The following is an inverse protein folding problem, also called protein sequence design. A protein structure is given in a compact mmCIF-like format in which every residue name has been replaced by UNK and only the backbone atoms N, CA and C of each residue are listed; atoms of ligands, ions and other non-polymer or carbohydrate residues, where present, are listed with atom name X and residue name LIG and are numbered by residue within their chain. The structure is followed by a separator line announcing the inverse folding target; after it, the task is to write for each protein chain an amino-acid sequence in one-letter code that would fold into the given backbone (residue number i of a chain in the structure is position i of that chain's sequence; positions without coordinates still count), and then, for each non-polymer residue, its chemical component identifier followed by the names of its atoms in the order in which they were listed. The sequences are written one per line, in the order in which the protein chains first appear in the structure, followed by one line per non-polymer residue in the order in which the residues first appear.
data_IF_701747545217
#
_entry.id   IF_701747545217
#
_cell.length_a   1.000
_cell.length_b   1.000
_cell.length_c   1.000
_cell.angle_alpha   90.00
_cell.angle_beta   90.00
_cell.angle_gamma   90.00
#
_symmetry.space_group_name_H-M   'P 1'
#
loop_
_entity.id
_entity.type
_entity.pdbx_description
1 polymer ?
#
# COMPACT_ATOMS: atom_id res chain seq x y z
N UNK A 1 -17.73 -22.86 -26.24
CA UNK A 1 -18.11 -23.59 -25.60
C UNK A 1 -18.50 -23.11 -23.96
N UNK A 2 -19.75 -22.89 -23.58
CA UNK A 2 -19.35 -22.19 -21.96
C UNK A 2 -19.29 -23.22 -21.17
N UNK A 3 -18.40 -22.58 -20.02
CA UNK A 3 -17.97 -23.45 -18.95
C UNK A 3 -18.30 -23.13 -17.90
N UNK A 4 -19.79 -23.59 -17.56
CA UNK A 4 -20.54 -23.33 -16.59
C UNK A 4 -21.42 -24.01 -16.01
N UNK A 5 -21.38 -23.98 -14.41
CA UNK A 5 -22.19 -25.55 -13.94
C UNK A 5 -22.78 -24.42 -12.77
N UNK A 6 -23.89 -25.29 -12.45
CA UNK A 6 -24.69 -24.87 -11.39
C UNK A 6 -24.31 -25.35 -10.10
N UNK A 7 -23.66 -24.67 -8.82
CA UNK A 7 -24.17 -25.40 -7.66
C UNK A 7 -24.86 -24.69 -6.81
N UNK A 8 -25.20 -26.08 -5.66
CA UNK A 8 -26.43 -25.66 -4.84
C UNK A 8 -25.52 -25.10 -3.52
N UNK A 9 -26.48 -24.28 -3.16
CA UNK A 9 -26.18 -23.25 -1.81
C UNK A 9 -27.47 -23.40 -0.59
N UNK A 10 -27.83 -24.04 -0.12
CA UNK A 10 -29.04 -24.03 0.48
C UNK A 10 -30.30 -24.93 -0.36
N UNK A 11 -31.48 -23.53 -0.42
CA UNK A 11 -32.07 -23.46 -1.14
C UNK A 11 -32.18 -22.97 -2.58
N UNK A 12 -30.96 -22.42 -2.69
CA UNK A 12 -30.58 -21.76 -4.06
C UNK A 12 -29.11 -22.03 -5.08
N UNK A 13 -28.88 -22.10 -6.35
CA UNK A 13 -28.01 -22.28 -6.71
C UNK A 13 -27.30 -21.12 -7.51
N UNK A 14 -25.71 -21.35 -7.48
CA UNK A 14 -25.38 -20.43 -7.76
C UNK A 14 -24.52 -20.69 -9.01
N UNK A 15 -24.24 -19.39 -9.81
CA UNK A 15 -22.90 -19.86 -11.08
C UNK A 15 -21.28 -20.58 -10.89
N UNK A 16 -20.97 -21.45 -11.16
CA UNK A 16 -19.36 -22.26 -11.13
C UNK A 16 -18.78 -21.89 -12.61
N UNK A 17 -17.53 -21.40 -12.74
CA UNK A 17 -16.55 -21.02 -14.17
C UNK A 17 -15.68 -21.85 -13.31
N UNK A 18 -14.46 -21.90 -14.39
CA UNK A 18 -12.86 -22.13 -13.83
C UNK A 18 -12.08 -21.04 -14.07
N UNK A 19 -11.89 -21.25 -12.55
CA UNK A 19 -11.08 -19.73 -12.01
C UNK A 19 -10.30 -19.12 -13.01
N UNK A 20 -9.68 -19.95 -13.98
CA UNK A 20 -8.93 -19.50 -15.37
C UNK A 20 -9.85 -18.44 -16.40
N UNK A 21 -10.95 -19.17 -16.51
CA UNK A 21 -12.16 -18.68 -17.42
C UNK A 21 -12.28 -16.86 -16.77
N UNK A 22 -12.72 -17.28 -15.41
CA UNK A 22 -12.95 -15.79 -14.45
C UNK A 22 -11.68 -14.71 -14.45
N UNK A 23 -10.50 -15.30 -14.19
CA UNK A 23 -9.63 -14.40 -14.30
C UNK A 23 -9.21 -13.73 -15.71
N UNK A 24 -9.12 -14.32 -16.86
CA UNK A 24 -9.65 -13.89 -18.43
C UNK A 24 -10.51 -12.60 -18.28
N UNK A 25 -11.96 -13.20 -18.16
CA UNK A 25 -12.57 -12.44 -18.14
C UNK A 25 -12.46 -10.91 -16.92
N UNK A 26 -12.20 -11.26 -15.97
CA UNK A 26 -11.85 -9.96 -15.75
C UNK A 26 -10.78 -9.03 -15.75
N UNK A 27 -9.95 -9.95 -16.73
CA UNK A 27 -8.59 -9.00 -17.41
C UNK A 27 -9.14 -8.26 -18.54
N UNK A 28 -10.19 -9.24 -19.62
CA UNK A 28 -10.42 -8.48 -20.35
C UNK A 28 -11.67 -6.88 -20.19
N UNK A 29 -12.38 -7.35 -18.85
CA UNK A 29 -13.29 -6.17 -18.24
C UNK A 29 -12.03 -4.94 -17.36
N UNK A 30 -11.25 -5.69 -17.35
CA UNK A 30 -10.09 -4.46 -17.00
C UNK A 30 -9.51 -3.41 -17.69
N UNK A 31 -9.47 -4.25 -19.05
CA UNK A 31 -8.45 -3.63 -20.46
C UNK A 31 -9.65 -2.64 -21.15
N UNK A 32 -11.03 -3.08 -20.56
CA UNK A 32 -11.88 -1.71 -20.78
C UNK A 32 -12.85 -2.23 -22.13
N UNK A 33 -13.13 -3.36 -21.99
CA UNK A 33 -14.29 -4.14 -22.71
C UNK A 33 -15.22 -4.53 -21.91
N UNK A 34 -16.39 -4.37 -22.46
CA UNK A 34 -17.90 -4.06 -21.73
C UNK A 34 -18.09 -5.25 -21.48
N UNK A 35 -18.98 -5.25 -20.35
CA UNK A 35 -19.94 -6.72 -19.81
C UNK A 35 -20.71 -7.29 -20.69
N UNK A 36 -21.37 -6.12 -21.68
CA UNK A 36 -22.07 -7.11 -22.73
C UNK A 36 -21.31 -7.52 -24.39
N UNK A 37 -19.86 -7.48 -23.97
CA UNK A 37 -18.97 -8.54 -25.19
C UNK A 37 -18.81 -9.81 -23.99
N UNK A 38 -18.63 -9.47 -22.45
CA UNK A 38 -17.70 -10.46 -21.71
C UNK A 38 -18.49 -11.44 -21.46
N UNK A 39 -19.18 -10.85 -20.57
CA UNK A 39 -20.45 -11.88 -19.56
C UNK A 39 -21.00 -12.76 -20.66
N UNK A 40 -21.48 -12.36 -21.85
CA UNK A 40 -22.11 -14.12 -22.81
C UNK A 40 -21.15 -14.66 -22.96
N UNK A 41 -19.89 -14.51 -23.25
CA UNK A 41 -19.02 -15.93 -23.44
C UNK A 41 -18.59 -16.96 -22.32
N UNK A 42 -19.14 -16.63 -21.26
CA UNK A 42 -19.00 -17.33 -19.87
C UNK A 42 -20.39 -17.45 -19.24
N UNK A 43 -21.33 -17.18 -19.90
CA UNK A 43 -22.96 -17.44 -19.96
C UNK A 43 -23.09 -16.98 -18.58
N UNK A 44 -22.69 -15.68 -18.21
CA UNK A 44 -23.09 -14.92 -16.94
C UNK A 44 -23.98 -13.37 -17.07
N UNK A 45 -25.10 -13.63 -16.47
CA UNK A 45 -25.29 -12.25 -16.30
C UNK A 45 -24.67 -11.27 -15.74
N UNK A 46 -25.12 -10.13 -15.87
CA UNK A 46 -24.23 -8.94 -14.55
C UNK A 46 -24.20 -8.97 -12.88
N UNK A 47 -25.93 -9.55 -12.95
CA UNK A 47 -25.95 -9.90 -11.06
C UNK A 47 -25.24 -11.14 -11.31
N UNK A 48 -24.94 -12.22 -11.76
CA UNK A 48 -24.52 -12.96 -11.42
C UNK A 48 -22.74 -12.86 -11.37
N UNK A 49 -22.38 -12.05 -12.37
CA UNK A 49 -20.94 -11.43 -12.42
C UNK A 49 -20.64 -10.79 -11.15
N UNK A 50 -21.24 -9.51 -10.64
CA UNK A 50 -20.94 -9.12 -9.41
C UNK A 50 -20.58 -9.99 -8.28
N UNK A 51 -21.79 -10.97 -8.12
CA UNK A 51 -21.85 -12.21 -7.01
C UNK A 51 -20.56 -13.07 -6.93
N UNK A 52 -20.25 -13.38 -8.26
CA UNK A 52 -19.07 -14.34 -8.53
C UNK A 52 -17.82 -13.48 -8.62
N UNK A 53 -17.66 -12.13 -8.69
CA UNK A 53 -16.50 -11.67 -8.29
C UNK A 53 -16.69 -11.46 -7.25
N UNK A 54 -17.10 -10.78 -6.21
CA UNK A 54 -17.40 -10.66 -4.86
C UNK A 54 -16.24 -11.68 -3.87
N UNK A 55 -16.71 -12.83 -4.28
CA UNK A 55 -15.98 -14.41 -3.96
C UNK A 55 -14.49 -14.49 -5.02
N UNK A 56 -14.70 -14.21 -6.36
CA UNK A 56 -13.12 -15.17 -7.23
C UNK A 56 -12.08 -14.65 -6.88
N UNK A 57 -12.66 -13.00 -6.86
CA UNK A 57 -11.52 -11.74 -6.86
C UNK A 57 -10.10 -12.80 -5.70
N UNK A 58 -10.77 -13.01 -4.62
CA UNK A 58 -9.86 -13.16 -3.48
C UNK A 58 -9.28 -14.74 -3.07
N UNK A 59 -9.30 -15.25 -4.36
CA UNK A 59 -9.10 -16.85 -4.27
C UNK A 59 -7.27 -17.00 -4.20
N UNK A 60 -6.51 -15.30 -4.86
CA UNK A 60 -5.42 -15.80 -4.86
C UNK A 60 -4.48 -14.83 -3.89
N UNK A 61 -5.24 -14.63 -2.85
CA UNK A 61 -4.61 -14.05 -1.81
C UNK A 61 -5.64 -14.74 0.04
N UNK A 62 -4.85 -14.52 0.74
CA UNK A 62 -5.19 -14.89 2.14
C UNK A 62 -6.08 -14.22 2.62
N UNK A 63 -6.76 -13.34 2.20
CA UNK A 63 -8.50 -12.34 2.62
C UNK A 63 -9.25 -13.01 1.48
N UNK A 64 -10.58 -12.48 2.24
CA UNK A 64 -11.80 -13.17 1.89
C UNK A 64 -12.27 -14.32 2.02
N UNK A 65 -11.89 -15.11 2.86
CA UNK A 65 -12.54 -16.28 3.51
C UNK A 65 -14.17 -16.13 3.66
N UNK A 66 -14.95 -14.92 4.46
CA UNK A 66 -16.16 -14.78 4.32
C UNK A 66 -16.90 -14.59 3.11
N UNK A 67 -16.14 -14.22 1.79
CA UNK A 67 -16.90 -13.92 0.61
C UNK A 67 -17.06 -15.79 -0.28
N UNK A 68 -15.80 -15.82 -0.10
CA UNK A 68 -15.71 -17.63 -0.05
C UNK A 68 -17.00 -18.34 0.02
N UNK A 69 -16.55 -18.54 1.65
CA UNK A 69 -17.67 -19.37 2.20
C UNK A 69 -19.26 -18.56 2.05
N UNK A 70 -19.17 -17.74 1.64
CA UNK A 70 -20.91 -16.77 1.54
C UNK A 70 -21.72 -17.31 0.30
N UNK A 71 -20.60 -17.46 -0.43
CA UNK A 71 -20.54 -18.06 -2.11
C UNK A 71 -20.85 -19.34 -1.96
N UNK A 72 -20.47 -20.33 -1.75
CA UNK A 72 -19.92 -21.70 -1.66
C UNK A 72 -20.93 -22.70 -0.52
N UNK A 73 -21.77 -21.71 0.32
CA UNK A 73 -22.74 -22.21 1.43
C UNK A 73 -21.39 -22.79 2.00
N UNK A 74 -20.61 -21.82 2.94
CA UNK A 74 -19.75 -22.63 3.93
C UNK A 74 -18.44 -22.88 3.55
N UNK A 75 -18.46 -23.68 2.23
CA UNK A 75 -17.47 -24.82 1.94
C UNK A 75 -15.92 -24.35 2.26
N UNK A 76 -15.17 -25.06 2.59
CA UNK A 76 -13.92 -24.79 2.91
C UNK A 76 -13.02 -24.66 1.69
N UNK A 77 -11.48 -23.90 1.53
CA UNK A 77 -11.25 -23.90 0.19
C UNK A 77 -10.73 -25.33 -0.34
N UNK A 78 -10.61 -26.37 0.32
CA UNK A 78 -10.02 -26.99 -0.35
C UNK A 78 -11.05 -28.07 -0.79
N UNK A 79 -12.42 -27.60 -0.41
CA UNK A 79 -13.77 -27.95 -1.20
C UNK A 79 -13.98 -27.42 -2.07
N UNK A 80 -13.60 -26.35 -2.29
CA UNK A 80 -14.17 -25.52 -3.68
C UNK A 80 -12.80 -25.57 -4.85
N UNK A 81 -11.40 -25.64 -4.60
CA UNK A 81 -10.99 -25.63 -5.11
C UNK A 81 -11.34 -26.47 -6.43
N UNK A 82 -11.60 -28.05 -5.84
CA UNK A 82 -11.86 -29.35 -7.43
C UNK A 82 -13.15 -28.66 -7.92
N UNK A 83 -14.06 -27.30 -7.63
CA UNK A 83 -15.04 -27.54 -8.38
C UNK A 83 -14.71 -26.39 -9.21
N UNK A 84 -13.54 -25.53 -9.20
CA UNK A 84 -13.23 -24.35 -10.36
C UNK A 84 -12.09 -24.59 -10.73
N UNK A 85 -10.77 -25.59 -10.72
CA UNK A 85 -10.16 -25.98 -11.76
C UNK A 85 -10.33 -26.39 -13.27
N UNK A 86 -11.25 -27.14 -12.95
CA UNK A 86 -11.59 -27.74 -14.29
C UNK A 86 -11.35 -27.04 -15.57
N UNK A 87 -11.41 -27.42 -17.07
CA UNK A 87 -11.16 -28.63 -17.49
C UNK A 87 -10.24 -28.66 -17.66
N UNK A 88 -8.95 -27.59 -17.63
CA UNK A 88 -7.53 -27.24 -17.54
C UNK A 88 -6.71 -27.62 -16.30
N UNK A 89 -6.99 -27.09 -15.51
CA UNK A 89 -6.31 -27.26 -14.16
C UNK A 89 -6.27 -28.48 -13.57
N UNK A 90 -5.58 -29.47 -12.91
CA UNK A 90 -6.01 -30.33 -12.15
C UNK A 90 -5.05 -30.44 -11.14
N UNK A 91 -5.54 -30.83 -9.75
CA UNK A 91 -4.41 -31.16 -8.54
C UNK A 91 -3.38 -31.84 -9.04
N UNK A 92 -1.90 -31.47 -8.79
CA UNK A 92 -1.16 -33.21 -8.76
C UNK A 92 -1.37 -33.80 -7.52
N UNK A 93 -1.34 -34.88 -7.67
CA UNK A 93 -1.71 -36.05 -6.46
C UNK A 93 -0.41 -35.89 -5.03
N UNK A 94 -1.24 -35.60 -3.87
CA UNK A 94 -0.13 -35.68 -2.86
C UNK A 94 -0.09 -33.96 -2.17
N UNK A 95 -0.87 -33.85 -1.29
CA UNK A 95 -0.91 -32.57 -0.78
C UNK A 95 -1.99 -32.10 -0.46
N UNK A 96 -2.49 -31.72 0.93
CA UNK A 96 -3.51 -30.47 0.61
C UNK A 96 -3.01 -29.52 -0.08
N UNK A 97 -4.07 -29.03 -1.30
CA UNK A 97 -3.54 -27.79 -1.95
C UNK A 97 -4.30 -26.86 -1.80
N UNK A 98 -3.20 -25.56 -1.35
CA UNK A 98 -3.88 -24.16 -0.73
C UNK A 98 -4.66 -23.49 -1.84
N UNK A 99 -5.40 -23.85 -1.86
CA UNK A 99 -6.58 -22.49 -2.68
C UNK A 99 -5.62 -21.44 -3.32
N UNK A 100 -5.14 -20.87 -2.15
CA UNK A 100 -4.34 -19.71 -2.59
C UNK A 100 -3.31 -19.60 -3.34
N UNK A 101 -2.21 -20.78 -2.99
CA UNK A 101 -1.49 -20.74 -3.89
C UNK A 101 -1.30 -21.49 -5.27
N UNK A 102 -2.32 -22.04 -5.71
CA UNK A 102 -2.80 -22.87 -7.33
C UNK A 102 -3.53 -21.73 -7.87
N UNK A 103 -4.70 -20.92 -7.32
CA UNK A 103 -5.20 -19.54 -7.88
C UNK A 103 -3.93 -18.54 -8.00
N UNK A 104 -3.02 -18.55 -7.51
CA UNK A 104 -1.95 -17.57 -7.88
C UNK A 104 -1.00 -17.77 -8.77
N UNK A 105 -0.95 -19.15 -8.75
CA UNK A 105 -0.36 -19.91 -10.55
C UNK A 105 -1.25 -19.60 -11.63
N UNK A 106 -2.42 -19.92 -11.08
CA UNK A 106 -3.64 -19.66 -12.40
C UNK A 106 -3.40 -18.33 -13.08
N UNK A 107 -3.73 -17.64 -12.01
CA UNK A 107 -3.74 -16.23 -12.44
C UNK A 107 -1.99 -15.48 -13.09
N UNK A 108 -1.42 -15.98 -12.77
CA UNK A 108 -0.33 -15.77 -13.31
C UNK A 108 -0.23 -16.18 -14.81
N UNK A 109 -0.39 -17.37 -14.93
CA UNK A 109 -0.49 -18.09 -16.27
C UNK A 109 -1.68 -17.23 -17.39
N UNK A 110 -2.59 -17.03 -16.76
CA UNK A 110 -3.79 -16.27 -17.21
C UNK A 110 -3.02 -14.60 -17.94
N UNK A 111 -2.68 -14.34 -17.08
CA UNK A 111 -2.10 -12.87 -17.20
C UNK A 111 -1.16 -12.70 -18.72
N UNK A 112 -0.84 -13.80 -18.65
CA UNK A 112 0.27 -13.93 -19.79
C UNK A 112 -0.60 -14.54 -20.90
N UNK A 113 -1.45 -15.08 -20.87
CA UNK A 113 -2.14 -15.54 -22.00
C UNK A 113 -4.10 -15.46 -21.76
N UNK A 114 -4.40 -14.64 -21.38
CA UNK A 114 -6.14 -14.54 -21.67
C UNK A 114 -6.87 -14.81 -22.57
N UNK A 115 -6.16 -15.01 -23.63
CA UNK A 115 -6.68 -15.75 -24.71
C UNK A 115 -7.08 -17.38 -24.62
N UNK A 116 -8.23 -17.92 -23.28
CA UNK A 116 -8.23 -18.81 -23.11
C UNK A 116 -9.56 -19.29 -22.62
N UNK A 117 -10.01 -20.56 -22.74
CA UNK A 117 -11.28 -21.21 -22.24
C UNK A 117 -12.12 -20.67 -23.88
N UNK A 118 -13.15 -20.06 -23.41
CA UNK A 118 -14.50 -19.41 -24.19
C UNK A 118 -13.59 -17.86 -24.74
N UNK A 119 -12.61 -17.52 -24.33
CA UNK A 119 -12.12 -16.45 -25.15
C UNK A 119 -10.52 -16.52 -26.08
N UNK A 120 -10.64 -18.40 -26.08
CA UNK A 120 -9.39 -18.59 -26.81
C UNK A 120 -9.45 -18.24 -28.38
N UNK A 121 -10.69 -17.99 -29.05
CA UNK A 121 -10.78 -17.34 -30.45
C UNK A 121 -11.10 -16.10 -30.45
N UNK A 122 -10.85 -15.34 -29.20
CA UNK A 122 -11.45 -13.74 -29.29
C UNK A 122 -9.78 -13.18 -29.97
N UNK A 123 -9.68 -12.32 -30.46
CA UNK A 123 -8.68 -11.03 -31.07
C UNK A 123 -8.21 -9.89 -29.82
N UNK A 124 -8.84 -9.85 -29.12
CA UNK A 124 -9.05 -8.97 -28.30
C UNK A 124 -7.69 -8.54 -27.88
N UNK A 125 -7.10 -7.20 -28.12
CA UNK A 125 -5.81 -6.80 -27.33
C UNK A 125 -5.48 -6.11 -26.47
N UNK A 126 -4.71 -7.00 -25.84
CA UNK A 126 -4.60 -6.92 -24.06
C UNK A 126 -3.04 -7.08 -23.71
N UNK A 127 -2.36 -6.41 -22.75
CA UNK A 127 -1.32 -6.53 -22.14
C UNK A 127 -1.27 -6.31 -20.59
N UNK A 128 -1.13 -7.20 -19.67
CA UNK A 128 -0.68 -6.61 -18.62
C UNK A 128 0.38 -5.81 -18.32
N UNK A 129 0.53 -4.58 -17.59
CA UNK A 129 1.76 -3.73 -17.40
C UNK A 129 2.19 -4.26 -16.17
N UNK A 130 1.30 -4.08 -15.32
CA UNK A 130 1.65 -4.08 -13.06
C UNK A 130 0.24 -4.44 -12.51
N UNK A 131 0.07 -4.88 -11.52
CA UNK A 131 -0.75 -4.34 -10.11
C UNK A 131 0.08 -3.44 -9.38
N UNK A 132 -1.68 -2.96 -9.26
CA UNK A 132 -1.37 -1.65 -8.22
C UNK A 132 -0.81 -1.93 -7.20
N UNK A 133 0.28 -1.13 -6.65
CA UNK A 133 1.16 -1.54 -5.47
C UNK A 133 0.23 -1.54 -3.74
N UNK A 134 -0.67 -0.64 -3.87
CA UNK A 134 -1.02 -0.62 -2.67
C UNK A 134 -2.71 -1.39 -2.88
N UNK A 135 -3.04 -1.30 -4.06
CA UNK A 135 -4.57 -1.84 -4.28
C UNK A 135 -4.08 -3.34 -5.07
N UNK A 136 -3.59 -4.22 -4.89
CA UNK A 136 -3.30 -5.63 -4.96
C UNK A 136 -4.15 -6.02 -6.54
N UNK A 137 -5.36 -5.96 -5.80
CA UNK A 137 -6.89 -6.12 -6.67
C UNK A 137 -6.98 -5.33 -8.30
N UNK A 138 -6.75 -4.42 -7.86
CA UNK A 138 -6.71 -3.32 -8.89
C UNK A 138 -5.02 -3.78 -10.16
N UNK A 139 -4.94 -3.43 -11.54
CA UNK A 139 -4.00 -3.59 -11.72
C UNK A 139 -3.95 -2.61 -13.59
N UNK A 140 -2.69 -2.19 -14.08
CA UNK A 140 -2.97 -1.57 -15.23
C UNK A 140 -2.55 -2.58 -16.01
N UNK A 141 -3.30 -2.23 -17.29
CA UNK A 141 -3.74 -2.73 -18.64
C UNK A 141 -3.54 -2.40 -20.04
N UNK A 142 -2.86 -2.78 -21.06
CA UNK A 142 -3.43 -1.84 -22.33
C UNK A 142 -3.81 -3.08 -23.81
N UNK A 143 -4.61 -2.18 -24.48
CA UNK A 143 -5.20 -3.05 -25.36
C UNK A 143 -4.03 -2.42 -26.73
N UNK A 144 -2.94 -1.82 -26.78
CA UNK A 144 -2.07 -1.54 -27.46
C UNK A 144 -2.41 -0.25 -28.13
N UNK A 145 -3.51 0.75 -27.39
CA UNK A 145 -3.80 2.08 -27.80
C UNK A 145 -3.67 2.92 -26.15
N UNK A 146 -4.81 2.75 -25.56
CA UNK A 146 -5.20 2.80 -24.18
C UNK A 146 -4.70 2.43 -23.38
N UNK A 147 -4.24 2.85 -22.42
CA UNK A 147 -3.89 2.06 -20.93
C UNK A 147 -5.44 2.48 -19.94
N UNK A 148 -5.33 1.40 -19.39
CA UNK A 148 -6.07 1.08 -18.35
C UNK A 148 -6.05 1.54 -16.64
N UNK A 149 -6.39 1.92 -15.81
CA UNK A 149 -6.86 1.14 -14.49
C UNK A 149 -8.12 0.93 -14.05
N UNK A 150 -7.91 -0.58 -14.25
CA UNK A 150 -8.93 -1.31 -13.30
C UNK A 150 -10.05 -0.99 -14.39
N UNK A 151 -10.28 -1.62 -16.12
CA UNK A 151 -11.06 -0.84 -16.89
C UNK A 151 -11.30 0.25 -16.98
N UNK A 152 -10.58 1.62 -16.81
CA UNK A 152 -11.09 2.86 -17.03
C UNK A 152 -10.18 3.47 -17.78
N UNK A 153 -9.98 4.26 -18.70
CA UNK A 153 -8.78 4.86 -19.16
C UNK A 153 -8.39 5.27 -18.54
N UNK A 154 -6.79 5.29 -18.12
CA UNK A 154 -5.73 6.42 -16.92
C UNK A 154 -6.31 7.92 -17.61
N UNK A 155 -6.69 8.68 -16.60
CA UNK A 155 -7.20 9.68 -17.01
C UNK A 155 -6.88 11.11 -15.62
N UNK A 156 -6.82 12.09 -16.27
CA UNK A 156 -6.69 13.41 -15.77
C UNK A 156 -8.12 13.42 -14.32
N UNK A 157 -7.69 14.35 -13.64
CA UNK A 157 -8.56 15.19 -12.50
C UNK A 157 -9.58 14.74 -13.08
N UNK A 158 -10.20 15.18 -14.48
CA UNK A 158 -11.48 15.56 -15.32
C UNK A 158 -12.18 14.84 -15.79
N UNK A 159 -11.35 13.52 -15.39
CA UNK A 159 -11.89 12.40 -16.09
C UNK A 159 -11.36 12.30 -18.12
N UNK A 160 -10.49 13.13 -18.14
CA UNK A 160 -9.93 13.19 -19.82
C UNK A 160 -8.94 12.28 -19.97
N UNK A 161 -8.87 11.49 -20.85
CA UNK A 161 -7.75 9.81 -21.08
C UNK A 161 -6.72 10.62 -21.07
N UNK A 162 -5.52 10.22 -21.06
CA UNK A 162 -4.16 10.42 -21.87
C UNK A 162 -3.58 9.96 -23.06
N UNK A 163 -3.56 10.51 -23.97
CA UNK A 163 -2.65 10.12 -24.90
C UNK A 163 -1.34 9.86 -24.71
N UNK A 164 -1.29 8.42 -24.96
CA UNK A 164 -0.41 7.51 -24.07
C UNK A 164 0.28 7.23 -24.95
N UNK A 165 1.70 6.57 -25.05
CA UNK A 165 2.19 5.67 -25.73
C UNK A 165 2.51 3.96 -24.78
N UNK A 166 0.98 3.49 -25.20
CA UNK A 166 0.87 2.34 -24.60
C UNK A 166 2.22 0.81 -24.14
N UNK A 167 2.36 0.67 -25.96
CA UNK A 167 4.04 -0.27 -26.05
C UNK A 167 4.61 -0.11 -25.04
N UNK A 168 5.25 1.21 -24.71
CA UNK A 168 5.91 1.63 -23.88
C UNK A 168 5.55 1.68 -22.42
N UNK A 169 5.16 1.63 -21.90
CA UNK A 169 4.05 2.05 -20.62
C UNK A 169 4.63 1.07 -19.56
N UNK A 170 4.80 1.57 -18.79
CA UNK A 170 5.45 1.17 -17.42
C UNK A 170 5.08 1.63 -16.05
N UNK A 171 5.11 0.12 -15.28
CA UNK A 171 4.88 0.75 -13.75
C UNK A 171 6.44 1.14 -12.89
N UNK A 172 6.69 2.27 -13.41
CA UNK A 172 8.24 2.55 -12.60
C UNK A 172 8.80 1.77 -11.56
N UNK A 173 7.62 2.22 -10.41
CA UNK A 173 8.07 2.32 -8.99
C UNK A 173 7.29 3.05 -8.32
N UNK A 174 6.99 2.09 -6.89
CA UNK A 174 5.96 3.19 -6.34
C UNK A 174 4.52 3.22 -6.91
N UNK A 175 4.07 5.21 -6.69
CA UNK A 175 2.98 5.35 -7.85
C UNK A 175 3.46 5.82 -9.20
N UNK A 176 4.58 5.74 -9.72
CA UNK A 176 5.05 6.41 -10.68
C UNK A 176 4.72 5.52 -11.56
N UNK A 177 4.52 6.27 -12.92
CA UNK A 177 4.23 5.34 -14.08
C UNK A 177 4.91 5.84 -15.11
N UNK A 178 5.43 5.54 -16.43
CA UNK A 178 5.76 6.32 -17.69
C UNK A 178 5.47 5.28 -18.59
N UNK A 179 5.78 6.25 -20.02
CA UNK A 179 5.95 5.96 -21.63
C UNK A 179 7.42 6.61 -21.98
N UNK A 180 7.26 6.11 -23.29
CA UNK A 180 8.32 7.12 -23.91
C UNK A 180 8.48 8.62 -23.65
N UNK A 181 7.57 9.03 -23.39
CA UNK A 181 7.01 10.53 -23.89
C UNK A 181 7.24 11.31 -22.42
N UNK A 182 6.33 10.32 -21.23
CA UNK A 182 6.04 11.14 -20.19
C UNK A 182 6.19 10.38 -18.94
N UNK A 183 6.46 11.17 -17.69
CA UNK A 183 6.35 10.79 -16.68
C UNK A 183 4.96 10.81 -15.85
N UNK A 184 4.42 10.31 -15.56
CA UNK A 184 2.98 10.14 -14.55
C UNK A 184 2.73 9.63 -13.26
N UNK A 185 2.26 10.69 -12.76
CA UNK A 185 2.01 10.46 -11.03
C UNK A 185 0.44 10.39 -11.03
N UNK A 186 0.18 9.76 -9.21
CA UNK A 186 -0.93 8.68 -9.03
C UNK A 186 -1.65 10.25 -8.24
N UNK A 187 -2.71 10.52 -8.40
CA UNK A 187 -3.43 11.13 -7.32
C UNK A 187 -4.77 10.63 -6.76
N UNK A 188 -5.32 10.98 -5.45
CA UNK A 188 -6.38 10.84 -5.21
C UNK A 188 -7.02 11.90 -4.65
N UNK A 189 -8.69 11.09 -4.50
CA UNK A 189 -9.37 12.32 -4.67
C UNK A 189 -9.99 11.76 -2.94
N UNK A 190 -9.24 13.01 -1.63
CA UNK A 190 -9.35 12.94 -0.31
C UNK A 190 -9.36 11.81 0.32
N UNK A 191 -10.26 11.69 0.81
CA UNK A 191 -10.18 10.01 1.69
C UNK A 191 -11.22 9.05 0.83
N UNK A 192 -11.01 8.92 -0.33
CA UNK A 192 -12.00 8.57 -1.44
C UNK A 192 -11.03 7.24 -2.04
N UNK A 193 -10.95 6.11 -2.46
CA UNK A 193 -10.37 5.09 -3.41
C UNK A 193 -10.47 5.57 -5.00
N UNK A 194 -10.96 6.74 -5.05
CA UNK A 194 -10.75 7.00 -6.26
C UNK A 194 -9.27 8.13 -6.51
N UNK A 195 -9.08 7.17 -7.65
CA UNK A 195 -7.86 7.69 -8.30
C UNK A 195 -7.92 8.77 -9.56
N UNK A 196 -6.48 9.77 -9.72
CA UNK A 196 -6.32 10.06 -11.34
C UNK A 196 -5.11 10.70 -11.34
N UNK A 197 -4.44 10.60 -12.25
CA UNK A 197 -3.17 10.76 -13.05
C UNK A 197 -2.99 11.90 -13.46
N UNK A 198 -1.68 12.42 -13.15
CA UNK A 198 -1.32 13.38 -14.22
C UNK A 198 0.43 13.51 -14.64
N UNK A 199 -0.03 14.18 -15.69
CA UNK A 199 1.73 14.60 -15.91
C UNK A 199 2.68 14.99 -15.38
N UNK A 200 3.63 14.49 -14.78
CA UNK A 200 4.85 14.75 -14.25
C UNK A 200 5.73 16.09 -15.27
N UNK A 201 5.49 17.40 -14.94
CA UNK A 201 6.34 18.05 -16.00
C UNK A 201 7.66 18.29 -15.68
N UNK A 202 8.46 18.98 -16.48
CA UNK A 202 9.92 19.13 -16.35
C UNK A 202 10.99 18.33 -15.96
N UNK A 203 10.31 16.73 -16.19
CA UNK A 203 11.35 15.70 -15.64
C UNK A 203 12.35 14.98 -16.71
N UNK A 204 13.53 14.90 -16.08
CA UNK A 204 14.26 14.51 -17.03
C UNK A 204 14.27 13.25 -17.21
N UNK A 205 13.15 12.13 -18.12
CA UNK A 205 12.86 10.87 -17.93
C UNK A 205 13.93 9.98 -17.91
N UNK A 206 15.11 10.49 -18.41
CA UNK A 206 15.97 9.12 -18.79
C UNK A 206 16.85 8.69 -17.11
N UNK A 207 17.07 9.69 -16.54
CA UNK A 207 17.55 9.41 -15.25
C UNK A 207 16.36 9.68 -13.75
N UNK A 208 15.43 9.10 -14.28
CA UNK A 208 13.54 9.34 -13.36
C UNK A 208 13.77 7.95 -12.46
N UNK A 209 13.77 8.36 -11.17
CA UNK A 209 14.00 7.30 -10.35
C UNK A 209 12.97 7.45 -8.86
N UNK A 210 12.01 6.17 -8.86
CA UNK A 210 10.93 6.54 -8.16
C UNK A 210 11.46 5.74 -6.93
N UNK A 211 11.87 6.50 -5.73
CA UNK A 211 12.81 6.52 -4.43
C UNK A 211 11.78 5.58 -3.31
N UNK A 212 9.90 6.50 -3.32
CA UNK A 212 8.99 5.34 -2.59
C UNK A 212 7.68 5.46 -3.14
N UNK A 213 6.53 5.49 -2.45
CA UNK A 213 5.09 5.58 -3.13
C UNK A 213 5.14 7.01 -3.71
N UNK A 214 5.46 7.50 -2.90
CA UNK A 214 5.13 8.86 -2.99
C UNK A 214 6.43 10.04 -3.34
N UNK A 215 7.62 9.43 -3.61
CA UNK A 215 8.84 10.67 -4.07
C UNK A 215 9.50 10.05 -5.27
N UNK A 216 10.14 10.45 -6.39
CA UNK A 216 10.76 10.01 -7.14
C UNK A 216 11.87 11.55 -6.97
N UNK A 217 12.53 10.97 -7.87
CA UNK A 217 14.26 11.88 -8.29
C UNK A 217 14.18 11.96 -9.53
N UNK A 218 14.65 12.97 -10.22
CA UNK A 218 16.08 13.03 -11.34
C UNK A 218 17.38 13.54 -11.21
N UNK A 219 18.39 13.63 -12.25
CA UNK A 219 19.35 14.24 -11.79
C UNK A 219 19.11 15.60 -11.54
N UNK A 220 18.33 15.90 -12.05
CA UNK A 220 18.06 17.70 -11.60
C UNK A 220 17.28 18.56 -10.36
N UNK A 221 16.43 17.05 -10.05
CA UNK A 221 15.61 17.96 -9.18
C UNK A 221 14.94 16.43 -8.46
N UNK A 222 13.74 17.11 -7.30
CA UNK A 222 12.79 15.62 -6.55
C UNK A 222 11.24 16.30 -6.86
N UNK A 223 10.86 15.51 -6.64
CA UNK A 223 10.13 15.09 -6.81
C UNK A 223 7.99 14.92 -5.50
N UNK A 224 7.53 15.25 -5.53
CA UNK A 224 6.72 14.31 -4.19
C UNK A 224 5.37 14.44 -5.33
N UNK A 225 4.32 13.31 -5.33
CA UNK A 225 3.31 12.67 -5.82
C UNK A 225 1.56 13.88 -6.04
N UNK A 226 1.97 14.67 -5.59
CA UNK A 226 0.53 16.01 -5.92
C UNK A 226 1.37 16.23 -6.46
N UNK A 227 2.24 16.26 -7.41
CA UNK A 227 2.69 17.12 -9.40
C UNK A 227 4.00 18.10 -8.34
N UNK A 228 4.43 17.78 -7.21
CA UNK A 228 5.29 19.17 -6.41
C UNK A 228 6.62 18.90 -7.09
N UNK A 229 7.40 19.87 -7.67
CA UNK A 229 8.57 20.21 -7.58
C UNK A 229 9.65 20.24 -6.59
N UNK A 230 10.43 19.14 -5.62
CA UNK A 230 11.08 19.74 -4.34
C UNK A 230 12.62 20.02 -5.29
N UNK A 231 12.80 21.41 -5.10
CA UNK A 231 13.93 22.01 -5.94
C UNK A 231 15.08 21.70 -5.07
N UNK A 232 15.48 20.59 -4.95
CA UNK A 232 16.96 20.14 -4.00
C UNK A 232 18.14 20.59 -4.59
N UNK A 233 19.11 21.41 -3.74
CA UNK A 233 20.44 21.85 -4.77
C UNK A 233 21.20 20.13 -4.25
N UNK A 234 20.37 19.23 -4.34
CA UNK A 234 21.61 17.90 -4.00
C UNK A 234 20.57 16.81 -4.65
N UNK A 235 19.85 16.78 -5.46
CA UNK A 235 19.10 15.59 -6.34
C UNK A 235 19.74 13.94 -6.03
N UNK A 236 20.86 13.91 -6.15
CA UNK A 236 21.44 12.99 -6.34
C UNK A 236 21.82 12.55 -4.27
N UNK A 237 21.88 13.48 -4.02
CA UNK A 237 21.62 12.84 -3.02
C UNK A 237 20.54 12.08 -1.42
N UNK A 238 19.03 13.06 -2.78
CA UNK A 238 18.21 12.73 -2.01
C UNK A 238 17.20 11.35 -1.73
N UNK A 239 16.85 11.05 -0.72
CA UNK A 239 16.67 9.85 0.16
C UNK A 239 15.83 10.11 1.29
N UNK A 240 14.88 8.75 0.85
CA UNK A 240 14.28 8.08 2.18
C UNK A 240 14.58 8.40 3.29
N UNK A 241 14.56 8.86 4.27
CA UNK A 241 14.12 8.65 5.49
C UNK A 241 13.27 7.49 6.13
N UNK A 242 13.54 6.22 6.25
CA UNK A 242 12.48 5.44 6.62
C UNK A 242 11.37 6.11 7.87
N UNK A 243 9.95 5.47 8.04
CA UNK A 243 9.03 5.29 9.04
C UNK A 243 9.54 4.18 10.16
N UNK A 244 9.13 4.49 11.00
CA UNK A 244 9.70 3.38 12.21
C UNK A 244 8.14 2.87 12.86
N UNK A 245 7.79 1.79 12.40
CA UNK A 245 6.79 0.77 12.96
C UNK A 245 6.97 -0.22 14.17
N UNK A 246 6.34 0.52 15.27
CA UNK A 246 6.96 -0.52 16.31
C UNK A 246 5.93 -1.51 16.65
N UNK A 247 5.91 -2.79 16.09
CA UNK A 247 5.33 -3.82 16.32
C UNK A 247 5.14 -4.49 18.20
N UNK A 248 3.68 -4.21 18.98
CA UNK A 248 4.02 -4.23 20.49
C UNK A 248 3.94 -6.06 20.28
N UNK A 249 2.67 -7.21 19.11
CA UNK A 249 3.07 -8.15 19.13
C UNK A 249 3.92 -8.96 19.01
N UNK A 250 4.75 -8.83 18.72
CA UNK A 250 5.96 -9.57 18.72
C UNK A 250 6.98 -8.97 18.44
N UNK A 251 7.07 -7.66 19.34
CA UNK A 251 8.05 -7.16 20.24
C UNK A 251 9.38 -6.91 18.42
N UNK A 252 9.03 -6.27 17.57
CA UNK A 252 9.75 -5.86 16.25
C UNK A 252 9.84 -4.55 16.40
N UNK A 253 10.81 -4.33 15.50
CA UNK A 253 10.97 -2.72 14.73
C UNK A 253 10.77 -3.13 13.41
N UNK A 254 9.76 -2.50 12.54
CA UNK A 254 10.27 -2.41 10.87
C UNK A 254 11.09 -1.02 10.66
N UNK A 255 11.97 -0.69 9.65
CA UNK A 255 12.26 0.49 8.85
C UNK A 255 11.19 0.62 7.37
N UNK A 256 10.18 1.46 7.80
CA UNK A 256 9.47 1.30 6.37
C UNK A 256 9.85 2.25 5.38
N UNK A 257 10.58 2.10 4.63
CA UNK A 257 10.61 2.97 3.06
C UNK A 257 9.72 3.21 2.07
N UNK A 258 9.04 1.85 2.05
CA UNK A 258 7.92 2.11 0.74
C UNK A 258 6.32 3.49 1.22
N UNK A 259 6.32 3.03 2.42
CA UNK A 259 5.27 4.22 2.72
C UNK A 259 5.41 5.31 3.84
N UNK A 260 6.94 5.54 3.42
CA UNK A 260 7.79 6.78 4.41
C UNK A 260 7.23 7.85 3.89
N UNK A 261 6.66 9.01 4.83
CA UNK A 261 6.13 10.62 4.28
C UNK A 261 7.36 11.29 4.60
N UNK A 262 8.78 10.72 4.92
CA UNK A 262 9.69 11.63 4.94
C UNK A 262 10.85 11.62 4.25
N UNK A 263 11.34 12.39 3.29
CA UNK A 263 12.23 12.09 2.42
C UNK A 263 13.93 13.73 2.85
N UNK A 264 14.48 13.38 2.80
CA UNK A 264 15.99 14.21 2.86
C UNK A 264 17.15 14.44 1.80
N UNK A 265 17.34 15.92 1.72
CA UNK A 265 18.82 15.70 0.69
C UNK A 265 19.74 16.39 1.77
N UNK A 266 20.79 16.59 1.31
CA UNK A 266 22.21 17.64 2.17
C UNK A 266 21.66 19.00 2.53
N UNK A 267 20.47 19.22 2.36
CA UNK A 267 19.97 20.82 2.78
C UNK A 267 18.76 21.41 3.54
N UNK A 268 18.27 19.65 3.09
CA UNK A 268 16.70 19.90 3.85
C UNK A 268 16.14 18.63 4.42
N UNK A 269 14.97 18.66 5.07
CA UNK A 269 13.99 17.72 5.67
C UNK A 269 12.24 17.68 4.91
N UNK A 270 11.93 16.88 4.26
CA UNK A 270 10.41 17.11 3.52
C UNK A 270 10.03 16.11 4.62
N UNK A 271 8.68 16.64 5.32
CA UNK A 271 7.58 15.64 5.24
C UNK A 271 6.23 15.90 4.27
N UNK A 272 6.11 15.01 3.74
CA UNK A 272 4.71 15.30 2.57
C UNK A 272 5.08 16.46 1.84
N UNK A 273 6.15 16.16 1.23
CA UNK A 273 6.82 17.13 0.15
C UNK A 273 6.89 18.52 0.77
N UNK A 274 6.87 19.03 1.90
CA UNK A 274 6.56 20.12 2.57
C UNK A 274 7.82 19.93 2.90
N UNK A 275 9.19 20.92 2.80
CA UNK A 275 10.43 21.19 3.74
C UNK A 275 10.08 21.86 5.43
N UNK A 276 10.45 20.95 6.20
CA UNK A 276 10.70 20.55 7.74
C UNK A 276 11.81 21.97 7.88
N UNK A 277 10.98 23.16 8.38
CA UNK A 277 12.37 24.29 8.54
C UNK A 277 12.75 23.76 9.89
N UNK A 278 14.11 24.17 9.67
CA UNK A 278 14.83 24.10 11.20
C UNK A 278 15.48 22.83 11.50
N UNK A 279 15.13 21.83 10.73
CA UNK A 279 15.51 20.26 10.82
C UNK A 279 16.81 20.45 9.96
N UNK A 280 18.26 19.51 10.75
CA UNK A 280 19.29 19.47 9.93
C UNK A 280 18.95 17.95 9.29
N UNK A 281 19.46 18.32 8.09
CA UNK A 281 18.82 16.67 7.64
C UNK A 281 20.24 15.54 7.75
N UNK A 282 21.15 15.98 8.06
CA UNK A 282 22.06 14.96 8.63
C UNK A 282 21.94 14.14 10.06
N UNK A 283 21.70 12.99 10.05
CA UNK A 283 21.03 12.38 11.37
C UNK A 283 19.83 12.46 10.98
N UNK A 284 19.13 12.85 10.47
CA UNK A 284 17.70 13.04 10.89
C UNK A 284 16.77 12.05 10.45
N UNK A 285 16.27 11.48 11.49
CA UNK A 285 15.62 9.68 11.74
C UNK A 285 14.24 9.84 12.69
N UNK A 286 13.04 8.76 12.32
CA UNK A 286 12.23 8.23 12.85
C UNK A 286 12.67 7.66 14.09
N UNK A 287 11.76 8.33 15.20
CA UNK A 287 11.56 7.78 16.31
C UNK A 287 10.92 6.71 16.31
N UNK A 288 9.55 6.72 16.19
CA UNK A 288 8.08 5.97 15.44
C UNK A 288 7.09 6.76 16.37
N UNK A 289 5.91 6.25 16.43
CA UNK A 289 4.93 6.82 16.81
C UNK A 289 4.74 8.48 16.72
N UNK A 290 5.30 8.91 14.98
CA UNK A 290 5.06 10.55 14.19
C UNK A 290 5.96 11.14 15.48
N UNK A 291 7.15 10.90 16.24
CA UNK A 291 8.01 11.37 16.42
C UNK A 291 9.57 11.15 15.52
N UNK A 292 9.96 12.62 15.70
CA UNK A 292 11.50 12.15 14.72
C UNK A 292 12.60 13.59 15.39
N UNK A 293 13.99 12.83 15.39
CA UNK A 293 14.83 13.76 15.70
C UNK A 293 16.02 13.87 14.71
N UNK A 294 17.04 15.37 15.08
CA UNK A 294 17.92 15.38 14.13
C UNK A 294 19.19 14.93 15.44
N UNK A 295 19.26 15.01 16.16
CA UNK A 295 19.92 14.58 17.81
C UNK A 295 19.57 15.94 17.93
N UNK A 296 19.44 17.61 17.66
CA UNK A 296 19.66 18.76 18.14
C UNK A 296 18.34 19.45 18.86
N UNK A 297 17.07 18.15 18.13
CA UNK A 297 15.51 18.96 18.09
C UNK A 297 14.72 17.69 17.64
N UNK A 298 13.43 17.93 18.49
CA UNK A 298 12.46 16.88 18.24
C UNK A 298 11.02 17.88 17.21
N UNK A 299 10.75 16.35 16.79
CA UNK A 299 9.28 17.27 16.24
C UNK A 299 8.48 16.16 16.28
N UNK A 300 7.12 16.39 16.57
CA UNK A 300 6.30 15.47 16.14
C UNK A 300 5.22 15.95 14.92
N UNK A 301 5.74 15.03 13.97
CA UNK A 301 5.29 15.35 12.82
C UNK A 301 3.50 15.62 12.29
N UNK A 302 2.49 14.84 12.91
CA UNK A 302 1.39 14.82 13.15
C UNK A 302 0.95 16.23 13.24
N UNK A 303 1.32 16.94 13.88
CA UNK A 303 1.19 18.33 13.84
C UNK A 303 2.02 18.75 13.02
N UNK A 304 2.87 18.45 12.42
CA UNK A 304 4.31 19.35 11.64
C UNK A 304 5.39 19.99 13.01
N UNK A 305 4.80 19.88 14.22
CA UNK A 305 5.62 21.04 14.66
C UNK A 305 7.04 20.52 15.65
N UNK A 306 8.02 21.60 15.78
CA UNK A 306 9.28 21.03 16.88
C UNK A 306 8.88 21.10 18.11
N UNK A 307 8.69 20.08 18.94
CA UNK A 307 8.99 20.38 20.27
C UNK A 307 10.06 21.28 21.31
N UNK A 308 9.25 22.12 21.77
CA UNK A 308 10.13 23.12 22.36
C UNK A 308 10.75 22.59 23.59
N UNK A 309 12.16 23.10 24.13
CA UNK A 309 12.53 23.03 25.37
C UNK A 309 12.97 21.16 25.56
N UNK A 310 12.57 19.61 24.54
CA UNK A 310 12.67 18.67 24.33
C UNK A 310 14.13 18.59 24.62
N UNK A 311 14.63 17.55 25.57
CA UNK A 311 16.20 16.99 25.60
C UNK A 311 16.51 16.09 24.91
N UNK A 312 16.58 16.78 23.39
CA UNK A 312 16.32 15.79 22.35
C UNK A 312 17.55 14.73 22.32
N UNK A 313 18.68 14.95 23.25
CA UNK A 313 19.72 12.95 23.60
C UNK A 313 18.80 12.49 24.41
N UNK A 314 17.84 12.68 25.27
CA UNK A 314 17.07 11.40 25.90
C UNK A 314 15.86 11.15 25.82
N UNK A 315 15.30 12.05 24.40
CA UNK A 315 13.89 12.00 24.20
C UNK A 315 13.65 10.16 23.79
N UNK A 316 12.97 9.63 24.39
CA UNK A 316 12.12 8.25 24.52
C UNK A 316 11.06 7.67 23.82
N UNK A 317 10.53 7.00 22.71
CA UNK A 317 9.61 6.43 22.33
C UNK A 317 9.72 5.14 22.88
N UNK A 318 9.51 4.68 23.71
CA UNK A 318 8.94 3.09 24.40
C UNK A 318 9.40 2.41 23.76
N UNK A 319 9.88 1.39 23.15
CA UNK A 319 9.89 0.24 21.78
C UNK A 319 8.78 -0.95 22.44
N UNK A 320 8.78 -1.67 21.54
CA UNK A 320 8.15 -3.38 21.74
C UNK A 320 9.10 -4.01 22.72
N UNK A 321 8.29 -4.44 23.87
CA UNK A 321 8.77 -5.46 24.74
C UNK A 321 9.06 -4.24 26.01
N UNK A 322 9.21 -2.81 25.67
CA UNK A 322 9.38 -2.46 26.93
C UNK A 322 7.92 -1.78 28.18
N UNK A 323 7.64 -1.42 28.85
CA UNK A 323 6.80 -1.26 29.57
C UNK A 323 6.48 0.25 29.15
N UNK A 324 5.11 0.80 28.99
CA UNK A 324 5.20 1.80 28.61
C UNK A 324 4.01 2.47 29.10
N UNK A 325 4.38 3.80 29.39
CA UNK A 325 2.51 4.65 29.85
C UNK A 325 1.59 4.48 29.08
N UNK A 326 0.66 4.51 29.69
CA UNK A 326 -0.29 4.78 29.05
C UNK A 326 -1.71 6.25 29.40
N UNK A 327 -1.69 6.95 28.57
CA UNK A 327 -2.74 7.72 29.12
C UNK A 327 -4.30 6.67 29.45
N UNK A 328 -5.15 7.56 29.89
CA UNK A 328 -6.61 6.78 30.10
C UNK A 328 -7.57 7.33 28.67
N UNK A 329 -6.68 7.54 27.27
CA UNK A 329 -6.86 7.54 26.37
C UNK A 329 -6.78 6.27 25.15
N UNK A 330 -5.83 5.13 26.15
CA UNK A 330 -4.93 4.11 25.15
C UNK A 330 -3.58 4.58 24.64
N UNK A 331 -3.31 6.07 24.30
CA UNK A 331 -2.17 6.36 23.90
C UNK A 331 -1.15 6.63 24.35
N UNK A 332 -0.07 5.74 23.55
CA UNK A 332 1.47 5.48 24.66
C UNK A 332 2.01 6.99 24.67
N UNK A 333 2.57 6.97 25.87
CA UNK A 333 3.96 8.30 26.42
C UNK A 333 4.78 8.58 26.03
N UNK A 334 5.24 9.41 25.49
CA UNK A 334 6.70 9.43 25.61
C UNK A 334 7.60 10.39 26.34
N UNK A 335 8.54 10.47 26.19
CA UNK A 335 9.37 11.20 27.72
C UNK A 335 10.50 11.44 27.11
N UNK A 336 11.52 12.67 27.98
CA UNK A 336 13.03 12.61 27.90
C UNK A 336 13.16 12.62 29.44
N UNK A 337 14.63 12.71 29.96
CA UNK A 337 15.06 13.21 30.89
C UNK A 337 14.12 14.31 31.67
N UNK A 338 13.91 15.35 31.59
CA UNK A 338 13.32 16.61 31.95
C UNK A 338 12.02 16.78 32.37
N UNK A 339 10.79 15.92 31.25
CA UNK A 339 9.22 15.47 31.48
C UNK A 339 9.07 14.49 30.53
N UNK A 340 7.52 14.24 30.64
CA UNK A 340 6.99 13.27 29.64
C UNK A 340 5.87 14.38 28.36
N UNK A 341 5.74 13.39 27.49
CA UNK A 341 4.76 14.46 26.18
C UNK A 341 3.80 13.79 26.07
N UNK A 342 2.59 14.60 25.66
CA UNK A 342 1.37 13.72 24.99
C UNK A 342 1.20 14.75 23.36
N UNK A 343 1.55 14.40 22.68
CA UNK A 343 1.17 14.58 21.35
C UNK A 343 2.01 15.56 20.39
N UNK A 344 3.94 15.81 21.22
CA UNK A 344 4.23 17.09 21.34
C UNK A 344 4.17 18.11 22.12
N UNK A 345 3.27 17.78 23.21
CA UNK A 345 2.55 18.33 24.15
C UNK A 345 3.64 18.21 25.31
N UNK A 346 4.31 19.01 26.23
CA UNK A 346 5.46 19.30 27.04
C UNK A 346 4.33 18.75 28.48
N UNK A 347 4.18 17.86 29.05
CA UNK A 347 3.50 17.43 30.32
C UNK A 347 3.89 17.84 31.90
N UNK A 348 3.25 17.93 33.05
CA UNK A 348 3.76 17.89 34.45
C UNK A 348 3.91 16.26 34.69
N UNK A 349 5.77 16.54 34.83
CA UNK A 349 6.13 15.52 35.72
C UNK A 349 5.02 14.37 37.24
N UNK A 350 4.22 15.63 37.68
CA UNK A 350 3.45 14.80 38.95
C UNK A 350 2.02 13.81 37.97
N UNK A 351 1.67 14.47 37.38
CA UNK A 351 0.70 13.73 36.79
C UNK A 351 0.61 12.43 35.99
N UNK A 352 1.98 11.88 36.05
CA UNK A 352 2.22 11.02 34.96
C UNK A 352 3.21 10.38 35.92
N UNK A 353 3.48 10.21 36.83
CA UNK A 353 4.97 9.81 38.02
C UNK A 353 4.12 8.00 37.66
N UNK A 354 2.75 7.58 38.25
CA UNK A 354 1.97 6.39 38.34
C UNK A 354 2.44 5.47 37.03
N UNK A 355 2.06 6.67 35.80
CA UNK A 355 1.89 5.84 34.86
C UNK A 355 3.25 5.58 34.12
N UNK A 356 4.35 6.13 34.70
CA UNK A 356 5.66 5.62 33.60
C UNK A 356 6.74 4.49 35.34
N UNK A 357 6.07 4.30 36.04
CA UNK A 357 6.61 3.85 37.37
C UNK A 357 7.02 2.33 36.45
N UNK A 358 6.31 1.71 35.68
CA UNK A 358 7.03 0.00 35.35
C UNK A 358 7.98 0.44 33.93
N UNK A 359 7.99 1.40 33.27
CA UNK A 359 9.22 1.82 32.92
C UNK A 359 10.35 2.15 33.84
N UNK A 360 10.13 2.87 34.06
CA UNK A 360 11.57 3.13 35.07
C UNK A 360 12.25 2.58 35.92
N UNK A 361 11.44 1.42 36.34
CA UNK A 361 11.49 0.43 37.26
C UNK A 361 11.91 -0.90 36.58
N UNK A 362 11.27 -1.23 35.39
CA UNK A 362 12.57 -1.62 34.52
C UNK A 362 13.67 -1.32 33.55
N UNK A 363 14.07 -0.16 34.04
CA UNK A 363 14.88 0.32 33.61
C UNK A 363 16.07 1.04 34.60
N UNK A 364 16.72 0.23 35.56
CA UNK A 364 17.67 0.60 36.48
C UNK A 364 18.78 1.31 36.22
N UNK A 365 19.21 1.17 34.97
CA UNK A 365 20.27 2.02 34.38
C UNK A 365 19.68 3.23 34.39
N UNK A 366 18.76 3.93 34.36
CA UNK A 366 18.29 5.41 33.91
C UNK A 366 18.84 6.05 35.51
N UNK A 367 19.20 7.08 35.68
CA UNK A 367 19.25 8.00 36.70
C UNK A 367 19.42 9.15 36.63
N UNK A 368 18.58 10.05 37.41
CA UNK A 368 18.60 12.10 37.41
C UNK A 368 17.34 11.63 36.05
N UNK A 369 16.20 11.68 36.12
CA UNK A 369 15.40 11.46 35.41
C UNK A 369 14.59 12.15 36.29
N UNK A 370 13.30 13.11 35.78
CA UNK A 370 12.22 13.37 36.21
C UNK A 370 11.52 12.83 37.39
N UNK A 371 11.22 11.23 36.52
CA UNK A 371 10.66 10.22 37.64
C UNK A 371 11.36 9.57 38.91
N UNK A 372 13.10 10.24 38.74
CA UNK A 372 13.78 9.67 40.04
C UNK A 372 13.44 10.59 40.61
N UNK A 373 13.69 12.05 40.03
CA UNK A 373 14.02 13.06 41.20
C UNK A 373 12.46 13.43 41.92
N UNK A 374 11.28 13.25 41.50
CA UNK A 374 10.05 12.83 42.24
C UNK A 374 10.06 12.12 42.80
N UNK A 375 10.05 10.50 42.98
CA UNK A 375 10.53 9.56 44.08
C UNK A 375 11.36 10.04 44.94
N UNK A 376 12.04 10.63 44.87
CA UNK A 376 13.58 11.24 46.01
C UNK A 376 12.54 12.36 46.78
N UNK A 377 12.02 12.97 47.03
CA UNK A 377 11.41 14.40 47.18
C UNK A 377 10.08 14.11 47.72
#
# INVERSE_FOLDING_TARGET
MVERSEFPVGAHTVPVIPYDTFEAANLYLATGRSPDEVLPLIGLSPAEWELLHAAYRWFSYGLGDSYRRDYFGGLEDGQILPLVLGPRWSLKAEGAADLQAVAGQIREAVRRKPAIGPFAACDWPYSFIAAHPEATLCCYTHDGRTVYFNGRPLSDRQGKPFAVHAESFEAKGGRWLLDRDHVYGQGQFGASNTFYWYVQEGVDRASFEPLNLAYARDRNQAYYITGKILRSKSPEAFAIVPSVRLNYRDSTCDFLTQGSSVARDREAVYFHGARLTGARPAGFRMLGQGYATDGAKVWFLDQKKRIEGADAATFTVPGPGEPSAFRRTGEKGVTDRLRPYDRGVPCDPQDWFEDWRPYFEARPDLSDWWWHRLAAG
#
